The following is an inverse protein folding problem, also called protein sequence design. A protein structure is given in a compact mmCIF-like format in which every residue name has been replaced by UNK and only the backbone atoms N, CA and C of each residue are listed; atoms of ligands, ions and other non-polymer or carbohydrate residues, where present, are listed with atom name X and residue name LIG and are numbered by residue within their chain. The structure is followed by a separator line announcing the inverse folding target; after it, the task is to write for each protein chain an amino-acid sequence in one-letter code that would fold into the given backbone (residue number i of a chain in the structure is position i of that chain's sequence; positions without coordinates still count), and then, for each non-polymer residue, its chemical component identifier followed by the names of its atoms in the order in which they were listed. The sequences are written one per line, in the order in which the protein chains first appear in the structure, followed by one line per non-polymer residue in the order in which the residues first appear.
data_IF_212170316856
#
_entry.id   IF_212170316856
#
_cell.length_a   1.000
_cell.length_b   1.000
_cell.length_c   1.000
_cell.angle_alpha   90.00
_cell.angle_beta   90.00
_cell.angle_gamma   90.00
#
_symmetry.space_group_name_H-M   'P 1'
#
loop_
_entity.id
_entity.type
_entity.pdbx_description
1 polymer ?
#
# COMPACT_ATOMS: atom_id res chain seq x y z
N UNK A 1 -68.96 -9.14 6.40
CA UNK A 1 -68.71 -10.60 6.04
C UNK A 1 -68.31 -10.99 5.06
N UNK A 2 -67.64 -11.85 4.92
CA UNK A 2 -66.24 -12.61 5.31
C UNK A 2 -64.65 -12.08 5.37
N UNK A 3 -63.59 -12.03 5.47
CA UNK A 3 -63.22 -13.30 5.98
C UNK A 3 -61.70 -13.95 5.35
N UNK A 4 -60.86 -13.58 4.82
CA UNK A 4 -59.87 -14.13 3.76
C UNK A 4 -58.93 -14.44 4.99
N UNK A 5 -58.95 -15.66 4.93
CA UNK A 5 -57.74 -16.59 6.09
C UNK A 5 -56.90 -16.62 5.46
N UNK A 6 -55.65 -16.14 6.30
CA UNK A 6 -54.31 -16.39 6.10
C UNK A 6 -53.75 -17.59 6.80
N UNK A 7 -53.15 -18.52 6.21
CA UNK A 7 -52.73 -19.77 7.10
C UNK A 7 -51.26 -19.25 8.20
N UNK A 8 -51.65 -19.35 9.18
CA UNK A 8 -50.21 -19.98 9.81
C UNK A 8 -48.94 -20.89 9.44
N UNK A 9 -48.03 -19.98 9.13
CA UNK A 9 -46.41 -20.88 9.29
C UNK A 9 -46.19 -20.39 10.23
N UNK A 10 -45.87 -21.63 11.14
CA UNK A 10 -45.13 -21.60 12.65
C UNK A 10 -44.14 -22.20 12.35
N UNK A 11 -42.64 -21.44 12.71
CA UNK A 11 -41.26 -22.19 12.74
C UNK A 11 -40.86 -21.48 13.96
N UNK A 12 -40.71 -22.15 14.61
CA UNK A 12 -39.69 -22.25 15.99
C UNK A 12 -38.36 -21.51 15.95
N UNK A 13 -38.10 -20.51 16.51
CA UNK A 13 -36.70 -20.73 17.77
C UNK A 13 -35.68 -20.91 17.46
N UNK A 14 -34.87 -19.86 16.75
CA UNK A 14 -33.34 -19.71 18.33
C UNK A 14 -32.23 -18.26 17.45
N UNK A 15 -31.82 -17.50 17.34
CA UNK A 15 -31.13 -17.18 18.86
C UNK A 15 -31.05 -15.79 19.53
N UNK A 16 -31.46 -15.28 20.70
CA UNK A 16 -30.82 -13.98 21.30
C UNK A 16 -29.73 -13.58 21.65
N UNK A 17 -29.15 -12.84 21.32
CA UNK A 17 -28.78 -11.49 21.80
C UNK A 17 -27.80 -11.95 23.15
N UNK A 18 -26.63 -11.71 22.94
CA UNK A 18 -25.51 -11.34 23.82
C UNK A 18 -24.88 -10.40 23.88
N UNK A 19 -24.93 -9.16 24.21
CA UNK A 19 -23.96 -8.23 24.59
C UNK A 19 -23.13 -7.82 26.28
N UNK A 20 -22.00 -7.93 26.15
CA UNK A 20 -21.20 -7.21 27.78
C UNK A 20 -21.67 -7.57 28.58
N UNK A 21 -20.81 -7.78 29.36
CA UNK A 21 -19.57 -7.01 30.14
C UNK A 21 -18.92 -8.00 31.17
N UNK A 22 -17.75 -7.81 31.46
CA UNK A 22 -16.79 -7.49 32.42
C UNK A 22 -16.83 -7.63 33.55
N UNK A 23 -15.96 -8.51 34.24
CA UNK A 23 -15.56 -8.58 35.79
C UNK A 23 -14.38 -9.27 36.12
N UNK A 24 -13.20 -8.81 36.18
CA UNK A 24 -12.30 -9.24 37.01
C UNK A 24 -11.65 -10.08 37.87
N UNK A 25 -10.44 -10.74 37.69
CA UNK A 25 -10.20 -11.83 39.09
C UNK A 25 -7.97 -11.39 38.53
N UNK A 26 -8.12 -10.53 39.56
CA UNK A 26 -6.57 -10.65 39.85
C UNK A 26 -5.98 -11.46 40.94
N UNK A 27 -4.85 -11.77 41.06
CA UNK A 27 -3.93 -12.77 42.12
C UNK A 27 -3.30 -13.49 41.13
N UNK A 28 -2.02 -14.04 41.34
CA UNK A 28 -1.50 -13.55 42.21
C UNK A 28 0.12 -13.78 41.57
N UNK A 29 1.03 -13.39 42.10
CA UNK A 29 2.86 -13.10 41.95
C UNK A 29 3.28 -14.26 41.37
N UNK A 30 3.93 -14.53 40.35
CA UNK A 30 5.08 -15.41 40.49
C UNK A 30 6.16 -15.25 39.88
N UNK A 31 7.42 -14.49 39.45
CA UNK A 31 8.74 -14.47 39.39
C UNK A 31 9.01 -16.11 38.12
N UNK A 32 9.33 -16.45 37.04
CA UNK A 32 9.92 -17.06 36.78
C UNK A 32 10.90 -16.05 35.73
N UNK A 33 11.91 -16.33 35.93
CA UNK A 33 13.43 -15.50 35.16
C UNK A 33 13.26 -16.72 33.84
N UNK A 34 13.51 -15.77 32.79
CA UNK A 34 13.59 -16.67 31.42
C UNK A 34 15.39 -16.99 31.45
N UNK A 35 15.56 -18.41 31.84
CA UNK A 35 16.76 -18.91 31.43
C UNK A 35 17.27 -19.39 30.57
N UNK A 36 18.47 -18.43 29.98
CA UNK A 36 19.05 -18.91 28.60
C UNK A 36 19.75 -19.93 28.91
N UNK A 37 19.80 -21.15 28.32
CA UNK A 37 20.72 -21.98 27.94
C UNK A 37 21.61 -21.16 26.82
N UNK A 38 22.96 -21.78 27.35
CA UNK A 38 24.62 -21.64 26.84
C UNK A 38 24.68 -22.23 25.28
N UNK A 39 25.71 -21.33 24.62
CA UNK A 39 26.59 -21.93 23.70
C UNK A 39 26.66 -23.07 23.58
N UNK A 40 26.51 -24.21 22.79
CA UNK A 40 26.99 -25.41 21.93
C UNK A 40 28.27 -25.31 20.96
N UNK A 41 28.97 -25.03 20.97
CA UNK A 41 30.61 -25.60 20.66
C UNK A 41 30.03 -25.87 18.90
N UNK A 42 29.99 -26.07 17.64
CA UNK A 42 30.32 -26.66 16.59
C UNK A 42 31.63 -26.97 16.45
N UNK A 43 32.07 -28.36 16.72
CA UNK A 43 33.00 -28.76 16.44
C UNK A 43 33.19 -28.53 14.84
N UNK A 44 34.06 -28.63 14.01
CA UNK A 44 34.15 -29.06 12.68
C UNK A 44 34.16 -30.77 12.11
N UNK A 45 33.39 -31.49 11.51
CA UNK A 45 33.73 -32.35 10.82
C UNK A 45 34.11 -32.55 9.75
N UNK A 46 36.14 -32.93 9.96
CA UNK A 46 36.13 -34.11 8.92
C UNK A 46 35.85 -34.29 7.48
N UNK A 47 36.83 -33.97 6.84
CA UNK A 47 36.98 -34.45 5.87
C UNK A 47 36.87 -35.60 5.27
N UNK A 48 35.86 -36.17 4.77
CA UNK A 48 36.13 -37.50 4.19
C UNK A 48 35.64 -37.78 2.69
N UNK A 49 36.22 -37.85 1.63
CA UNK A 49 36.11 -38.37 0.35
C UNK A 49 34.91 -39.33 -0.27
N UNK A 50 34.14 -38.62 -0.53
CA UNK A 50 33.47 -40.04 -1.32
C UNK A 50 33.81 -39.71 -3.11
N UNK A 51 34.30 -40.43 -3.82
CA UNK A 51 34.43 -41.05 -5.23
C UNK A 51 33.44 -40.75 -5.59
N UNK A 52 33.22 -40.65 -6.68
CA UNK A 52 32.09 -40.96 -8.29
C UNK A 52 31.13 -41.25 -8.09
N UNK A 53 30.68 -40.35 -9.08
CA UNK A 53 28.82 -40.02 -9.83
C UNK A 53 29.17 -38.81 -10.50
N UNK A 54 29.26 -38.83 -11.87
CA UNK A 54 29.06 -37.83 -12.83
C UNK A 54 27.58 -37.37 -12.91
N UNK A 55 27.22 -36.06 -13.01
CA UNK A 55 25.93 -35.31 -13.84
C UNK A 55 26.20 -33.86 -13.96
N UNK A 56 26.39 -34.13 -14.92
CA UNK A 56 26.77 -32.99 -16.06
C UNK A 56 25.59 -31.74 -16.07
N UNK A 57 25.23 -30.65 -15.42
CA UNK A 57 24.05 -29.91 -15.77
C UNK A 57 24.35 -28.75 -15.12
N UNK A 58 24.94 -28.16 -14.41
CA UNK A 58 24.86 -27.04 -13.29
C UNK A 58 25.29 -25.83 -14.56
N UNK A 59 26.46 -25.76 -15.64
CA UNK A 59 27.00 -25.05 -16.56
C UNK A 59 25.94 -24.76 -17.25
N UNK A 60 25.18 -25.55 -18.21
CA UNK A 60 24.41 -25.66 -19.07
C UNK A 60 22.87 -24.27 -18.59
N UNK A 61 22.19 -25.01 -16.75
CA UNK A 61 21.60 -23.78 -16.41
C UNK A 61 22.52 -22.37 -16.02
N UNK A 62 23.55 -22.30 -16.11
CA UNK A 62 24.30 -21.29 -15.77
C UNK A 62 24.23 -20.14 -16.84
N UNK A 63 24.20 -20.99 -18.02
CA UNK A 63 24.91 -20.48 -19.50
C UNK A 63 23.47 -19.82 -19.62
N UNK A 64 22.47 -20.52 -19.35
CA UNK A 64 21.29 -20.02 -20.35
C UNK A 64 20.20 -19.11 -19.35
N UNK A 65 20.28 -19.27 -18.10
CA UNK A 65 20.53 -17.80 -17.49
C UNK A 65 21.35 -16.43 -17.65
N UNK A 66 22.23 -16.96 -17.90
CA UNK A 66 23.11 -15.90 -18.57
C UNK A 66 22.67 -15.04 -19.98
N UNK A 67 22.36 -16.32 -20.63
CA UNK A 67 21.78 -15.42 -22.00
C UNK A 67 20.58 -15.44 -21.83
N UNK A 68 19.56 -15.07 -21.27
CA UNK A 68 18.46 -14.48 -20.35
C UNK A 68 18.49 -13.22 -20.17
N UNK A 69 19.49 -13.24 -19.18
CA UNK A 69 19.91 -11.97 -18.86
C UNK A 69 20.24 -10.82 -19.75
N UNK A 70 21.17 -11.04 -20.20
CA UNK A 70 21.71 -10.82 -21.77
C UNK A 70 21.02 -9.98 -22.46
N UNK A 71 19.64 -10.58 -23.27
CA UNK A 71 18.51 -10.25 -23.88
C UNK A 71 17.69 -9.42 -23.12
N UNK A 72 17.32 -9.24 -21.78
CA UNK A 72 16.93 -8.15 -21.10
C UNK A 72 17.64 -7.14 -20.91
N UNK A 73 18.96 -7.20 -20.74
CA UNK A 73 19.72 -6.30 -20.54
C UNK A 73 19.53 -4.94 -21.68
N UNK A 74 19.03 -5.34 -22.74
CA UNK A 74 19.29 -4.40 -24.18
C UNK A 74 18.10 -3.35 -24.42
N UNK A 75 16.72 -3.57 -24.03
CA UNK A 75 15.85 -2.99 -24.27
C UNK A 75 15.39 -2.00 -23.57
N UNK A 76 15.06 -0.86 -23.49
CA UNK A 76 14.44 -0.18 -22.72
C UNK A 76 13.22 -0.77 -22.32
N UNK A 77 12.92 -0.57 -21.31
CA UNK A 77 11.87 -1.16 -20.74
C UNK A 77 10.79 -0.39 -20.75
N UNK A 78 9.71 -0.95 -21.21
CA UNK A 78 8.20 -0.19 -21.83
C UNK A 78 7.54 0.25 -20.41
N UNK A 79 7.47 1.56 -20.12
CA UNK A 79 6.58 1.84 -18.80
C UNK A 79 5.62 2.49 -19.32
N UNK A 80 4.42 2.63 -18.57
CA UNK A 80 3.55 3.62 -18.58
C UNK A 80 4.01 4.85 -17.83
N UNK A 81 3.49 5.67 -18.60
CA UNK A 81 3.76 7.51 -17.19
C UNK A 81 2.80 8.20 -17.13
N UNK A 82 2.42 8.91 -15.84
CA UNK A 82 1.57 9.67 -15.67
C UNK A 82 2.18 10.22 -14.34
N UNK A 83 1.14 11.66 -14.31
CA UNK A 83 1.53 12.51 -13.41
C UNK A 83 0.31 12.68 -12.49
N UNK A 84 1.03 12.75 -10.93
CA UNK A 84 -0.34 13.54 -9.85
C UNK A 84 -0.13 14.40 -9.42
N UNK A 85 -1.09 15.42 -8.87
CA UNK A 85 -0.25 16.61 -8.24
C UNK A 85 -1.52 16.70 -7.39
N UNK A 86 -1.35 17.93 -5.93
CA UNK A 86 -2.24 17.99 -4.71
C UNK A 86 -1.27 19.01 -4.36
N UNK A 87 -1.90 19.76 -3.84
CA UNK A 87 -1.37 21.41 -3.34
C UNK A 87 -0.70 21.52 -4.03
N UNK A 88 0.75 21.93 -3.83
CA UNK A 88 2.05 22.01 -4.27
C UNK A 88 3.28 20.60 -4.56
N UNK A 89 2.60 19.64 -4.18
CA UNK A 89 3.50 18.47 -4.91
C UNK A 89 3.05 17.93 -6.07
N UNK A 90 3.81 17.13 -6.41
CA UNK A 90 3.77 17.10 -7.59
C UNK A 90 4.62 15.14 -7.62
N UNK A 91 3.94 14.28 -8.19
CA UNK A 91 4.18 13.01 -8.39
C UNK A 91 4.50 12.47 -9.35
N UNK A 92 5.77 11.70 -10.27
CA UNK A 92 5.59 11.44 -11.39
C UNK A 92 5.44 10.02 -10.80
N UNK A 93 5.01 9.41 -11.96
CA UNK A 93 4.14 7.39 -11.83
C UNK A 93 5.19 7.19 -12.74
N UNK A 94 5.65 5.88 -12.59
CA UNK A 94 6.65 4.72 -13.80
C UNK A 94 5.76 3.60 -13.44
N UNK A 95 4.98 2.86 -14.11
CA UNK A 95 4.55 1.67 -14.09
C UNK A 95 5.27 1.06 -15.44
N UNK A 96 5.99 -0.64 -14.85
CA UNK A 96 6.60 -1.29 -15.13
C UNK A 96 5.34 -2.67 -15.28
N UNK A 97 5.45 -3.25 -16.42
CA UNK A 97 4.63 -4.49 -16.49
C UNK A 97 5.53 -6.04 -16.16
N UNK A 98 7.08 -5.70 -16.20
CA UNK A 98 7.89 -6.32 -16.39
C UNK A 98 8.74 -6.06 -14.87
N UNK A 99 9.51 -7.22 -14.15
CA UNK A 99 10.22 -7.02 -13.25
C UNK A 99 9.62 -7.18 -11.78
N UNK A 100 9.78 -7.13 -10.85
CA UNK A 100 9.70 -7.41 -9.17
C UNK A 100 8.89 -6.59 -9.10
N UNK A 101 7.64 -7.13 -8.72
CA UNK A 101 6.38 -6.34 -7.23
C UNK A 101 7.32 -5.33 -6.48
N UNK A 102 7.73 -4.23 -6.74
CA UNK A 102 7.88 -3.58 -5.90
C UNK A 102 7.19 -2.01 -5.90
N UNK A 103 7.24 -1.05 -5.17
CA UNK A 103 6.33 0.05 -4.60
C UNK A 103 7.42 0.95 -4.18
N UNK A 104 8.19 1.65 -4.71
CA UNK A 104 8.84 2.67 -4.82
C UNK A 104 8.75 3.97 -4.42
N UNK A 105 9.11 4.80 -3.40
CA UNK A 105 8.78 6.74 -3.69
C UNK A 105 10.50 6.66 -3.17
N UNK A 106 10.86 7.58 -4.52
CA UNK A 106 12.09 8.26 -4.14
C UNK A 106 13.15 7.57 -3.48
N UNK A 107 13.22 6.32 -4.23
CA UNK A 107 14.21 4.96 -4.26
C UNK A 107 14.63 4.56 -2.85
N UNK A 108 13.32 5.01 -2.14
CA UNK A 108 12.50 3.73 -0.51
C UNK A 108 11.60 3.93 -0.97
N UNK A 109 11.23 2.50 -0.26
CA UNK A 109 10.22 1.85 -0.55
C UNK A 109 8.93 2.55 0.50
N UNK A 110 8.17 2.25 0.08
CA UNK A 110 6.63 3.36 0.89
C UNK A 110 6.37 3.45 2.04
N UNK A 111 6.65 2.22 3.09
CA UNK A 111 6.52 2.26 4.34
C UNK A 111 7.74 2.69 4.77
N UNK A 112 9.05 2.95 4.28
CA UNK A 112 9.93 3.66 4.98
C UNK A 112 9.84 5.37 4.54
N UNK A 113 8.93 5.61 3.29
CA UNK A 113 9.00 6.70 2.93
C UNK A 113 7.56 7.28 3.78
N UNK A 114 6.92 6.79 3.97
CA UNK A 114 5.45 7.09 4.58
C UNK A 114 5.62 7.09 6.13
N UNK A 115 5.72 7.56 6.55
CA UNK A 115 5.94 6.83 8.48
C UNK A 115 4.48 6.80 8.75
N UNK A 116 3.29 7.79 9.03
CA UNK A 116 2.18 7.63 9.14
C UNK A 116 1.41 6.33 8.05
N UNK A 117 0.37 5.40 8.73
CA UNK A 117 0.25 4.58 8.43
C UNK A 117 -1.38 5.14 7.50
N UNK A 118 -1.72 6.37 8.14
CA UNK A 118 -2.89 6.77 6.91
C UNK A 118 -2.33 7.05 5.71
N UNK A 119 -1.25 7.78 5.63
CA UNK A 119 -0.21 8.37 4.30
C UNK A 119 -0.51 7.11 3.76
N UNK A 120 0.42 6.18 4.61
CA UNK A 120 0.90 4.70 3.41
C UNK A 120 -0.54 3.92 2.69
N UNK A 121 -1.74 3.70 3.36
CA UNK A 121 -2.60 3.43 3.07
C UNK A 121 -3.30 4.53 1.61
N UNK A 122 -3.42 5.41 1.82
CA UNK A 122 -3.65 6.85 1.17
C UNK A 122 -3.08 6.16 -0.04
N UNK A 123 -1.74 6.16 -0.57
CA UNK A 123 -1.00 5.68 -1.01
C UNK A 123 -0.89 4.75 -2.13
N UNK A 124 -1.33 3.79 -1.44
CA UNK A 124 -2.01 2.57 -2.07
C UNK A 124 -3.20 2.26 -2.49
N UNK A 125 -3.61 3.17 -2.04
CA UNK A 125 -5.56 2.91 -2.24
C UNK A 125 -6.19 2.63 -3.67
N UNK A 126 -5.46 3.39 -4.68
CA UNK A 126 -5.59 3.35 -5.88
C UNK A 126 -5.88 1.45 -6.78
N UNK A 127 -4.39 1.31 -6.15
CA UNK A 127 -4.10 -0.55 -6.51
C UNK A 127 -4.99 -1.25 -5.58
N UNK A 128 -4.95 -1.10 -4.44
CA UNK A 128 -5.99 -2.00 -3.35
C UNK A 128 -7.40 -1.98 -4.20
N UNK A 129 -7.78 -0.80 -4.73
CA UNK A 129 -9.14 -0.87 -5.49
C UNK A 129 -9.44 -1.53 -6.40
N UNK A 130 -8.15 -1.68 -7.18
CA UNK A 130 -8.12 -2.81 -8.24
C UNK A 130 -7.78 -3.82 -7.89
N UNK A 131 -7.18 -4.41 -7.29
CA UNK A 131 -6.69 -5.65 -6.39
C UNK A 131 -5.11 -5.71 -7.34
N UNK A 132 -4.72 -4.90 -7.59
CA UNK A 132 -3.52 -4.63 -8.58
C UNK A 132 -2.18 -4.77 -8.06
N UNK A 133 -1.72 -4.69 -6.54
CA UNK A 133 -0.67 -3.95 -5.69
C UNK A 133 0.11 -4.99 -6.09
N UNK A 134 0.14 -6.39 -5.89
CA UNK A 134 1.01 -7.79 -6.37
C UNK A 134 1.34 -7.76 -7.61
N UNK A 135 1.15 -6.38 -9.09
CA UNK A 135 0.75 -7.25 -10.47
C UNK A 135 2.21 -6.29 -10.85
N UNK A 136 2.34 -5.54 -10.49
CA UNK A 136 3.16 -4.08 -11.22
C UNK A 136 3.82 -2.99 -10.45
N UNK A 137 5.36 -3.41 -11.09
CA UNK A 137 6.31 -2.57 -10.24
C UNK A 137 6.05 -1.22 -10.67
N UNK A 138 5.94 -0.30 -9.36
CA UNK A 138 5.98 0.91 -9.22
C UNK A 138 6.90 1.90 -9.04
N UNK A 139 7.26 2.89 -9.69
CA UNK A 139 8.06 4.00 -9.27
C UNK A 139 7.99 5.19 -9.14
N UNK A 140 8.40 5.89 -7.98
CA UNK A 140 7.38 7.26 -8.06
C UNK A 140 8.67 8.12 -7.70
N UNK A 141 8.80 9.19 -8.08
CA UNK A 141 9.53 10.61 -7.62
C UNK A 141 8.30 11.83 -7.53
N UNK A 142 8.51 11.72 -6.44
CA UNK A 142 7.56 13.14 -5.47
C UNK A 142 8.66 14.01 -5.42
N UNK A 143 8.19 15.40 -5.57
CA UNK A 143 8.96 16.36 -4.94
C UNK A 143 7.61 17.62 -4.66
N UNK A 144 8.26 18.54 -3.64
CA UNK A 144 7.61 19.58 -2.98
C UNK A 144 6.63 18.79 -1.77
N UNK A 145 5.68 19.90 -1.23
CA UNK A 145 4.47 19.58 -0.36
C UNK A 145 4.72 19.50 0.68
N UNK A 146 3.92 18.01 1.41
CA UNK A 146 4.43 17.69 2.55
C UNK A 146 4.00 16.29 2.21
N UNK A 147 4.09 15.68 3.54
CA UNK A 147 4.26 13.98 3.32
C UNK A 147 2.59 13.58 2.96
N UNK A 148 1.93 13.63 3.57
CA UNK A 148 0.10 13.75 3.15
C UNK A 148 -0.23 14.31 2.02
N UNK A 149 0.12 15.59 1.57
CA UNK A 149 -0.07 15.83 0.39
C UNK A 149 0.87 15.05 -0.75
N UNK A 150 1.80 14.49 -0.64
CA UNK A 150 2.76 13.79 -1.51
C UNK A 150 2.13 12.61 -1.83
N UNK A 151 1.15 12.11 -0.70
CA UNK A 151 0.43 10.29 -0.80
C UNK A 151 -0.18 10.75 -1.35
N UNK A 152 -1.64 11.97 -1.34
CA UNK A 152 -2.46 11.61 -2.14
C UNK A 152 -2.15 12.12 -3.62
N UNK A 153 -1.06 12.77 -3.76
CA UNK A 153 -0.46 12.94 -5.19
C UNK A 153 0.10 11.60 -5.49
N UNK A 154 0.62 10.68 -5.20
CA UNK A 154 0.82 9.21 -5.33
C UNK A 154 -0.47 8.48 -5.98
N UNK A 155 -1.39 8.87 -4.61
CA UNK A 155 -2.91 7.99 -5.29
C UNK A 155 -3.41 8.50 -6.83
N UNK A 156 -3.18 10.09 -6.89
CA UNK A 156 -3.84 10.38 -8.26
C UNK A 156 -3.13 10.01 -9.03
N UNK A 157 -1.65 10.17 -9.27
CA UNK A 157 -0.83 9.41 -10.53
C UNK A 157 -0.71 7.96 -10.87
N UNK A 158 -0.77 7.21 -9.42
CA UNK A 158 -0.76 5.73 -9.69
C UNK A 158 -2.49 5.44 -10.74
N UNK A 159 -3.48 6.09 -10.18
CA UNK A 159 -4.95 6.11 -10.48
C UNK A 159 -4.91 6.35 -12.26
N UNK A 160 -4.28 7.18 -12.27
CA UNK A 160 -4.15 7.73 -13.86
C UNK A 160 -3.60 6.75 -14.93
N UNK A 161 -2.04 6.22 -14.26
CA UNK A 161 -1.13 5.19 -15.49
C UNK A 161 -2.33 3.66 -15.28
N UNK A 162 -3.01 3.37 -14.11
CA UNK A 162 -3.68 2.08 -14.28
C UNK A 162 -4.78 2.64 -15.60
N UNK A 163 -5.08 3.75 -15.45
CA UNK A 163 -6.43 3.69 -16.86
C UNK A 163 -5.56 3.97 -18.32
N UNK A 164 -4.16 4.72 -18.26
CA UNK A 164 -3.67 4.66 -19.47
C UNK A 164 -3.28 2.92 -19.29
N UNK A 165 -2.71 2.25 -18.53
CA UNK A 165 -2.23 0.84 -18.68
C UNK A 165 -3.95 -0.09 -19.59
N UNK A 166 -5.00 0.36 -19.03
CA UNK A 166 -6.24 -0.29 -19.50
C UNK A 166 -7.31 0.68 -18.72
N UNK A 167 -8.04 1.21 -20.42
CA UNK A 167 -9.43 1.89 -19.78
C UNK A 167 -10.61 1.61 -19.12
N UNK A 168 -10.90 0.28 -18.98
CA UNK A 168 -11.53 -0.61 -18.78
C UNK A 168 -11.62 -0.20 -17.29
N UNK A 169 -10.26 0.14 -16.30
CA UNK A 169 -10.72 0.50 -15.08
C UNK A 169 -11.29 1.64 -14.93
N UNK A 170 -11.44 3.17 -15.76
CA UNK A 170 -11.68 4.37 -16.08
C UNK A 170 -13.24 4.36 -15.00
N UNK A 171 -13.99 3.42 -15.36
CA UNK A 171 -15.59 3.40 -14.57
C UNK A 171 -15.37 3.66 -13.39
N UNK A 172 -14.97 2.45 -12.54
CA UNK A 172 -14.51 2.00 -11.41
C UNK A 172 -13.34 3.21 -10.64
N UNK A 173 -12.62 3.25 -10.93
CA UNK A 173 -11.35 4.51 -10.48
C UNK A 173 -12.34 5.92 -10.18
N UNK A 174 -12.75 5.92 -11.11
CA UNK A 174 -13.97 7.22 -11.52
C UNK A 174 -14.98 6.96 -10.16
N UNK A 175 -15.34 6.20 -10.23
CA UNK A 175 -16.52 5.72 -9.17
C UNK A 175 -15.84 6.03 -7.74
N UNK A 176 -14.60 5.61 -7.58
CA UNK A 176 -13.64 5.81 -5.96
C UNK A 176 -13.69 7.10 -6.18
N UNK A 177 -13.34 8.10 -6.93
CA UNK A 177 -13.27 9.53 -6.96
C UNK A 177 -11.75 9.66 -6.74
N UNK A 178 -10.74 8.91 -7.26
CA UNK A 178 -9.27 8.72 -7.57
C UNK A 178 -8.96 9.44 -8.81
N UNK A 179 -9.91 9.20 -9.82
CA UNK A 179 -9.48 10.37 -10.99
C UNK A 179 -9.66 11.55 -10.73
N UNK A 180 -10.22 12.25 -9.46
CA UNK A 180 -10.30 13.79 -9.62
C UNK A 180 -9.28 14.71 -8.64
N UNK A 181 -9.03 15.30 -9.21
CA UNK A 181 -7.94 16.00 -8.24
C UNK A 181 -8.47 16.77 -7.40
N UNK A 182 -8.10 17.14 -6.06
CA UNK A 182 -8.68 17.35 -4.72
C UNK A 182 -8.03 19.11 -5.13
N UNK A 183 -8.97 19.59 -5.65
CA UNK A 183 -8.69 21.26 -6.05
C UNK A 183 -8.26 22.41 -4.92
N UNK A 184 -8.46 21.83 -3.94
CA UNK A 184 -8.34 22.85 -2.69
C UNK A 184 -7.26 23.40 -2.36
N UNK A 185 -6.68 24.85 -1.85
CA UNK A 185 -5.46 25.37 -1.95
C UNK A 185 -5.28 26.27 -1.04
N UNK A 186 -4.63 26.31 -0.06
CA UNK A 186 -4.38 27.24 0.70
C UNK A 186 -4.40 28.88 -0.08
N UNK A 187 -5.95 29.25 0.72
CA UNK A 187 -6.35 30.80 0.78
C UNK A 187 -4.75 31.82 0.87
N UNK A 188 -4.12 32.84 -0.11
CA UNK A 188 -3.60 33.66 0.29
C UNK A 188 -3.87 34.82 1.72
N UNK A 189 -3.07 35.33 2.33
CA UNK A 189 -3.46 36.21 3.31
C UNK A 189 -3.94 37.57 2.66
N UNK A 190 -5.41 37.77 2.97
CA UNK A 190 -5.51 39.36 2.23
C UNK A 190 -4.73 40.56 3.59
N UNK A 191 -4.87 41.85 2.48
CA UNK A 191 -4.33 42.75 3.85
C UNK A 191 -5.23 43.00 4.47
N UNK A 192 -5.23 43.90 5.70
CA UNK A 192 -6.04 44.23 6.56
C UNK A 192 -6.43 42.91 7.80
N UNK A 193 -6.46 41.74 7.36
CA UNK A 193 -6.92 40.53 8.04
C UNK A 193 -5.28 39.54 8.66
N UNK A 194 -5.27 38.98 9.75
CA UNK A 194 -4.75 38.05 10.80
C UNK A 194 -4.48 37.69 9.63
N UNK A 195 -5.39 36.47 9.01
CA UNK A 195 -4.72 35.46 8.38
C UNK A 195 -5.78 35.26 6.97
N UNK A 196 -6.69 34.34 6.43
CA UNK A 196 -6.52 34.36 5.11
C UNK A 196 -8.23 34.57 5.06
N UNK A 197 -9.25 34.64 6.24
CA UNK A 197 -10.23 35.58 6.30
C UNK A 197 -10.77 35.84 7.79
N UNK A 198 -9.59 35.88 8.74
CA UNK A 198 -9.62 35.87 10.19
C UNK A 198 -9.39 37.30 10.47
N UNK A 199 -10.72 38.08 10.67
CA UNK A 199 -10.23 39.66 10.72
C UNK A 199 -10.20 39.93 12.20
N UNK A 200 -9.19 40.85 12.69
CA UNK A 200 -9.49 41.19 14.06
C UNK A 200 -10.74 41.90 14.60
N UNK A 201 -11.03 41.95 15.87
CA UNK A 201 -11.78 42.14 16.65
C UNK A 201 -12.42 43.47 16.70
N UNK A 202 -13.03 44.26 16.08
CA UNK A 202 -13.29 45.73 16.10
C UNK A 202 -14.34 46.13 16.88
N UNK A 203 -14.46 47.35 17.01
CA UNK A 203 -14.85 48.05 18.21
C UNK A 203 -15.62 49.44 17.61
N UNK A 204 -16.92 49.89 17.97
CA UNK A 204 -17.58 50.73 17.17
C UNK A 204 -17.33 51.53 18.85
N UNK A 205 -17.28 52.88 18.26
CA UNK A 205 -17.58 53.74 19.38
C UNK A 205 -18.77 55.29 18.86
#
# INVERSE_FOLDING_TARGET
MPGKKIKKITKKSEDKSAIANAVVKEEDEKTLVVEVPEETKFTPIVEQDISGGEDVGDEEISREIAKKIKEDAGKPDRYFEAIGRRKTAVARVRLFTKGEKEFIVNNKPYQQYFILPEDQETAVSSMKKMKCFDKFRVTVKVEGGGRHAQAEAVRHGTARVLVDFNQNFRKRLRKAGFLTRDPRMRERKKFGLLRARRAPQWAKR
#
